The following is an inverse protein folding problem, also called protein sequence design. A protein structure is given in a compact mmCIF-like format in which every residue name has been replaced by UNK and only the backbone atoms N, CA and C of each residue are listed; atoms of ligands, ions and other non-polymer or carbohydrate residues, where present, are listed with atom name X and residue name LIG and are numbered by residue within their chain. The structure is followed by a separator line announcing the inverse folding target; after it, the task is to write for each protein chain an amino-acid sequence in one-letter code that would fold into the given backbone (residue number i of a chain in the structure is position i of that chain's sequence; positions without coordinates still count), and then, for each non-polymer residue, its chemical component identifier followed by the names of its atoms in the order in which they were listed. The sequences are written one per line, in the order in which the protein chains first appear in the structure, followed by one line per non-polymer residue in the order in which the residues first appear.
data_IF_575297440193
#
_entry.id   IF_575297440193
#
_cell.length_a   1.000
_cell.length_b   1.000
_cell.length_c   1.000
_cell.angle_alpha   90.00
_cell.angle_beta   90.00
_cell.angle_gamma   90.00
#
_symmetry.space_group_name_H-M   'P 1'
#
loop_
_entity.id
_entity.type
_entity.pdbx_description
1 polymer ?
#
# COMPACT_ATOMS: atom_id res chain seq x y z
N UNK A 1 4.65 -15.87 23.61
CA UNK A 1 5.93 -15.58 22.73
C UNK A 1 6.67 -16.36 22.14
N UNK A 2 7.16 -17.21 22.39
CA UNK A 2 7.95 -18.38 21.95
C UNK A 2 7.51 -19.20 21.01
N UNK A 3 5.83 -19.41 20.31
CA UNK A 3 5.02 -19.95 19.60
C UNK A 3 5.20 -19.27 18.42
N UNK A 4 5.20 -17.94 17.84
CA UNK A 4 5.66 -17.23 17.10
C UNK A 4 6.68 -17.14 16.88
N UNK A 5 7.67 -17.09 17.28
CA UNK A 5 9.63 -16.65 17.26
C UNK A 5 9.49 -17.69 15.50
N UNK A 6 9.56 -19.03 15.80
CA UNK A 6 9.55 -20.18 14.43
C UNK A 6 9.38 -19.65 13.52
N UNK A 7 7.73 -19.47 13.36
CA UNK A 7 7.28 -19.17 12.05
C UNK A 7 7.88 -18.12 11.54
N UNK A 8 7.69 -16.77 12.25
CA UNK A 8 8.19 -15.10 11.64
C UNK A 8 9.62 -15.51 11.01
N UNK A 9 10.54 -16.39 12.04
CA UNK A 9 12.41 -16.36 11.48
C UNK A 9 12.06 -16.75 10.28
N UNK A 10 11.06 -18.10 10.15
CA UNK A 10 11.39 -18.61 9.04
C UNK A 10 10.67 -17.96 7.62
N UNK A 11 9.34 -17.04 8.08
CA UNK A 11 9.32 -16.24 6.73
C UNK A 11 9.89 -14.95 6.67
N UNK A 12 10.22 -13.96 7.95
CA UNK A 12 11.76 -13.32 7.57
C UNK A 12 12.87 -13.97 6.86
N UNK A 13 13.05 -15.06 7.09
CA UNK A 13 14.41 -15.66 5.98
C UNK A 13 13.99 -15.89 4.79
N UNK A 14 12.91 -16.05 4.53
CA UNK A 14 12.01 -16.60 3.05
C UNK A 14 12.04 -15.24 2.38
N UNK A 15 11.21 -14.40 3.06
CA UNK A 15 11.43 -12.50 2.65
C UNK A 15 12.93 -12.42 2.27
N UNK A 16 14.00 -12.02 2.73
CA UNK A 16 15.26 -11.98 2.49
C UNK A 16 15.66 -12.69 1.85
N UNK A 17 15.37 -14.05 1.38
CA UNK A 17 16.40 -14.79 0.30
C UNK A 17 15.14 -14.35 -1.36
N UNK A 18 13.83 -14.17 -1.03
CA UNK A 18 13.06 -13.53 -2.06
C UNK A 18 13.65 -12.51 -2.92
N UNK A 19 13.87 -11.49 -1.59
CA UNK A 19 14.83 -10.37 -2.29
C UNK A 19 15.63 -10.27 -3.15
N UNK A 20 16.49 -10.52 -2.24
CA UNK A 20 18.05 -10.93 -2.78
C UNK A 20 18.22 -11.78 -4.15
N UNK A 21 17.13 -12.85 -3.97
CA UNK A 21 17.18 -13.41 -5.39
C UNK A 21 16.39 -12.87 -6.79
N UNK A 22 15.21 -11.67 -6.43
CA UNK A 22 14.75 -11.01 -7.09
C UNK A 22 16.13 -9.60 -7.40
N UNK A 23 16.27 -9.23 -6.76
CA UNK A 23 17.30 -8.28 -6.95
C UNK A 23 18.40 -8.53 -7.85
N UNK A 24 18.95 -9.77 -7.44
CA UNK A 24 19.93 -10.70 -8.87
C UNK A 24 19.65 -10.77 -9.85
N UNK A 25 18.09 -11.22 -10.02
CA UNK A 25 17.83 -11.24 -11.52
C UNK A 25 17.07 -10.29 -11.98
N UNK A 26 16.74 -9.22 -11.98
CA UNK A 26 15.97 -8.02 -11.90
C UNK A 26 16.60 -7.14 -11.60
N UNK A 27 17.84 -7.10 -11.08
CA UNK A 27 17.95 -5.39 -10.85
C UNK A 27 18.40 -4.84 -9.33
N UNK A 28 19.20 -4.58 -8.58
CA UNK A 28 19.31 -4.08 -6.95
C UNK A 28 18.19 -3.09 -7.36
N UNK A 29 18.40 -1.93 -8.07
CA UNK A 29 16.97 -1.04 -8.18
C UNK A 29 15.72 -1.54 -8.41
N UNK A 30 15.25 -2.60 -8.72
CA UNK A 30 14.13 -3.40 -8.91
C UNK A 30 13.47 -4.01 -6.94
N UNK A 31 14.55 -4.16 -6.05
CA UNK A 31 13.88 -4.64 -4.77
C UNK A 31 13.01 -4.32 -4.48
N UNK A 32 12.26 -3.25 -4.17
CA UNK A 32 11.33 -2.41 -3.65
C UNK A 32 9.91 -3.23 -4.84
N UNK A 33 10.22 -3.50 -6.05
CA UNK A 33 9.25 -4.25 -6.75
C UNK A 33 8.95 -5.58 -6.32
N UNK A 34 10.06 -6.05 -5.73
CA UNK A 34 10.06 -7.88 -5.27
C UNK A 34 9.26 -7.81 -4.20
N UNK A 35 10.08 -7.13 -3.55
CA UNK A 35 9.04 -6.44 -1.78
C UNK A 35 7.30 -6.46 -1.95
N UNK A 36 6.69 -5.91 -2.66
CA UNK A 36 5.78 -5.70 -3.02
C UNK A 36 5.25 -6.51 -4.29
N UNK A 37 5.64 -6.82 -4.78
CA UNK A 37 4.65 -8.19 -5.63
C UNK A 37 5.13 -9.22 -4.10
N UNK A 38 5.62 -9.27 -3.21
CA UNK A 38 5.93 -10.81 -2.13
C UNK A 38 4.60 -10.21 -1.55
N UNK A 39 4.48 -9.30 -0.99
CA UNK A 39 2.76 -8.61 -0.28
C UNK A 39 1.77 -8.96 -1.00
N UNK A 40 1.63 -8.72 -2.40
CA UNK A 40 0.67 -8.58 -3.21
C UNK A 40 0.60 -10.36 -3.17
N UNK A 41 1.02 -11.66 -3.13
CA UNK A 41 1.08 -12.36 -3.59
C UNK A 41 0.33 -12.94 -2.32
N UNK A 42 1.16 -13.03 -1.08
CA UNK A 42 0.71 -13.06 0.60
C UNK A 42 -0.49 -12.74 1.04
N UNK A 43 -0.83 -11.88 0.36
CA UNK A 43 -2.48 -11.12 0.34
C UNK A 43 -3.60 -12.05 -0.37
N UNK A 44 -3.09 -11.98 -1.63
CA UNK A 44 -3.67 -12.97 -2.95
C UNK A 44 -3.72 -14.36 -1.97
N UNK A 45 -2.90 -14.99 -1.27
CA UNK A 45 -3.46 -16.15 -0.67
C UNK A 45 -4.22 -16.42 -0.14
N UNK A 46 -5.48 -15.43 0.34
CA UNK A 46 -6.48 -15.54 1.17
C UNK A 46 -7.56 -15.45 0.27
N UNK A 47 -7.45 -15.35 -1.20
CA UNK A 47 -8.74 -15.20 -2.38
C UNK A 47 -8.21 -16.59 -3.03
N UNK A 48 -9.05 -16.92 -4.03
CA UNK A 48 -9.56 -18.15 -4.69
C UNK A 48 -9.32 -17.29 -5.98
N UNK A 49 -8.03 -17.30 -6.70
CA UNK A 49 -7.72 -17.09 -8.13
C UNK A 49 -7.91 -18.08 -8.98
N UNK A 50 -8.13 -19.24 -8.46
CA UNK A 50 -8.08 -20.66 -9.99
C UNK A 50 -9.73 -20.59 -10.40
N UNK A 51 -11.08 -19.96 -9.99
CA UNK A 51 -11.74 -20.25 -10.60
C UNK A 51 -11.70 -19.85 -12.06
N UNK A 52 -11.42 -18.77 -12.38
CA UNK A 52 -10.54 -17.91 -14.15
C UNK A 52 -9.16 -17.61 -13.74
N UNK A 53 -8.55 -18.26 -14.00
CA UNK A 53 -7.45 -18.41 -13.58
C UNK A 53 -6.81 -17.17 -14.68
N UNK A 54 -7.02 -17.87 -16.34
CA UNK A 54 -6.65 -17.17 -16.89
C UNK A 54 -6.94 -15.74 -17.17
N UNK A 55 -7.96 -15.43 -17.08
CA UNK A 55 -8.82 -14.00 -17.12
C UNK A 55 -8.31 -13.22 -15.81
N UNK A 56 -7.99 -14.05 -14.30
CA UNK A 56 -7.27 -13.36 -13.24
C UNK A 56 -5.51 -13.01 -13.67
N UNK A 57 -5.14 -14.23 -14.25
CA UNK A 57 -3.74 -13.95 -15.28
C UNK A 57 -3.54 -12.60 -15.89
N UNK A 58 -4.60 -12.24 -16.69
CA UNK A 58 -4.39 -11.14 -17.46
C UNK A 58 -4.43 -9.74 -16.52
N UNK A 59 -5.57 -9.95 -16.19
CA UNK A 59 -6.11 -8.71 -15.33
C UNK A 59 -4.65 -8.63 -14.23
N UNK A 60 -4.15 -9.08 -13.55
CA UNK A 60 -3.15 -9.18 -12.77
C UNK A 60 -2.15 -8.44 -13.20
N UNK A 61 -1.42 -9.42 -14.36
CA UNK A 61 -0.52 -8.76 -15.70
C UNK A 61 -0.94 -7.44 -16.28
N UNK A 62 -1.63 -7.66 -16.55
CA UNK A 62 -2.57 -5.68 -17.17
C UNK A 62 -2.30 -4.89 -15.52
N UNK A 63 -2.71 -4.73 -14.67
CA UNK A 63 -2.89 -4.10 -13.31
C UNK A 63 -1.32 -3.48 -13.62
N UNK A 64 -0.22 -4.72 -12.93
CA UNK A 64 0.99 -4.67 -12.82
C UNK A 64 1.97 -3.36 -13.93
N UNK A 65 1.51 -3.95 -15.36
CA UNK A 65 2.14 -3.42 -16.33
C UNK A 65 1.97 -1.78 -16.64
N UNK A 66 0.59 -1.78 -16.22
CA UNK A 66 0.40 -0.56 -16.81
C UNK A 66 0.63 0.45 -15.47
N UNK A 67 0.96 -0.08 -14.39
CA UNK A 67 1.34 1.07 -13.27
C UNK A 67 2.66 0.87 -13.44
N UNK A 68 3.69 0.17 -14.02
CA UNK A 68 4.89 -0.03 -14.70
C UNK A 68 5.09 1.25 -15.38
N UNK A 69 4.36 0.88 -16.64
CA UNK A 69 4.05 2.40 -17.85
C UNK A 69 4.17 3.85 -17.04
N UNK A 70 3.15 3.41 -16.29
CA UNK A 70 2.19 4.96 -16.11
C UNK A 70 2.87 5.55 -14.70
N UNK A 71 3.88 5.08 -14.19
CA UNK A 71 4.92 5.51 -13.11
C UNK A 71 6.07 5.85 -14.33
N UNK A 72 6.68 5.54 -14.78
CA UNK A 72 7.48 5.86 -15.58
C UNK A 72 7.22 7.05 -16.21
N UNK A 73 6.17 7.08 -16.95
CA UNK A 73 5.63 8.38 -17.75
C UNK A 73 5.45 9.63 -16.49
N UNK A 74 4.97 9.31 -15.67
CA UNK A 74 4.95 10.62 -14.63
C UNK A 74 6.15 10.66 -13.99
N UNK A 75 7.19 10.08 -14.16
CA UNK A 75 8.67 10.56 -13.89
C UNK A 75 9.50 11.49 -14.53
N UNK A 76 8.73 11.11 -15.75
CA UNK A 76 9.53 11.93 -16.74
C UNK A 76 8.92 13.75 -16.57
N UNK A 77 7.74 14.14 -16.19
CA UNK A 77 7.07 15.07 -16.67
C UNK A 77 6.26 15.33 -15.33
N UNK A 78 6.14 16.41 -14.26
CA UNK A 78 5.35 17.04 -13.18
C UNK A 78 4.07 16.58 -13.30
N UNK A 79 3.80 17.71 -14.33
CA UNK A 79 2.38 18.20 -14.91
C UNK A 79 1.77 16.94 -15.32
N UNK A 80 2.53 15.84 -16.33
CA UNK A 80 1.43 14.81 -16.56
C UNK A 80 1.39 13.95 -15.36
N UNK A 81 2.35 13.70 -14.88
CA UNK A 81 2.33 13.08 -13.48
C UNK A 81 1.08 13.38 -12.79
N UNK A 82 1.12 14.92 -12.52
CA UNK A 82 -0.45 15.16 -11.58
C UNK A 82 -1.50 13.82 -12.10
N UNK A 83 -2.13 14.46 -13.25
CA UNK A 83 -2.85 13.15 -14.08
C UNK A 83 -3.17 12.19 -13.90
N UNK A 84 -1.58 11.36 -14.03
CA UNK A 84 -1.44 9.73 -14.64
C UNK A 84 -1.36 9.11 -12.95
N UNK A 85 -0.59 10.17 -11.97
CA UNK A 85 -0.67 9.53 -10.17
C UNK A 85 -2.61 9.52 -9.91
N UNK A 86 -2.98 10.88 -10.43
CA UNK A 86 -4.35 10.86 -9.94
C UNK A 86 -5.51 9.78 -10.70
N UNK A 87 -5.46 9.53 -11.76
CA UNK A 87 -6.07 8.11 -12.58
C UNK A 87 -5.72 6.73 -11.95
N UNK A 88 -4.31 6.66 -11.94
CA UNK A 88 -3.63 5.25 -11.39
C UNK A 88 -4.27 5.02 -9.91
N UNK A 89 -3.81 5.99 -8.77
CA UNK A 89 -4.06 5.64 -7.65
C UNK A 89 -5.63 5.68 -7.56
N UNK A 90 -6.96 6.51 -8.39
CA UNK A 90 -7.90 6.58 -7.99
C UNK A 90 -8.60 5.18 -8.63
N UNK A 91 -7.95 4.60 -9.92
CA UNK A 91 -8.27 3.25 -10.35
C UNK A 91 -8.00 1.91 -9.31
N UNK A 92 -6.99 2.47 -9.08
CA UNK A 92 -6.33 0.94 -7.83
C UNK A 92 -7.55 1.43 -6.35
N UNK A 93 -7.55 2.72 -6.34
CA UNK A 93 -9.02 2.72 -4.85
C UNK A 93 -9.86 2.15 -5.40
N UNK A 94 -10.40 2.24 -6.26
CA UNK A 94 -12.10 1.64 -7.05
C UNK A 94 -12.10 0.48 -7.05
N UNK A 95 -11.18 0.29 -8.06
CA UNK A 95 -11.19 -1.44 -8.02
C UNK A 95 -10.58 -2.74 -6.82
N UNK A 96 -9.83 -2.04 -6.23
CA UNK A 96 -9.39 -3.00 -5.28
C UNK A 96 -10.05 -2.55 -3.83
N UNK A 97 -11.29 -2.22 -3.74
CA UNK A 97 -11.60 -1.34 -2.64
C UNK A 97 -13.14 -2.26 -2.73
N UNK A 98 -13.33 -3.51 -3.60
CA UNK A 98 -14.37 -4.12 -3.59
C UNK A 98 -14.65 -4.71 -2.32
N UNK A 99 -16.35 -4.88 -2.00
CA UNK A 99 -17.08 -5.15 -0.79
C UNK A 99 -16.54 -4.13 0.73
N UNK A 100 -16.09 -3.06 0.06
CA UNK A 100 -15.41 -1.81 1.42
C UNK A 100 -14.37 -2.52 1.82
N UNK A 101 -13.32 -3.83 1.29
CA UNK A 101 -12.22 -4.26 1.98
C UNK A 101 -11.22 -3.20 1.10
N UNK A 102 -10.09 -3.07 1.86
CA UNK A 102 -8.90 -2.37 1.02
C UNK A 102 -7.85 -2.88 1.04
N UNK A 103 -7.83 -4.09 1.97
CA UNK A 103 -6.58 -5.13 2.00
C UNK A 103 -6.43 -5.36 0.23
N UNK A 104 -6.64 -5.11 -0.41
CA UNK A 104 -6.07 -5.03 -1.62
C UNK A 104 -5.56 -4.19 -2.66
N UNK A 105 -5.82 -2.47 -1.66
CA UNK A 105 -5.57 -1.44 -2.24
C UNK A 105 -4.21 -1.33 -1.92
N UNK A 106 -4.08 -1.62 -0.47
CA UNK A 106 -2.59 -1.14 0.27
C UNK A 106 -1.16 -1.98 -0.48
N UNK A 107 -1.50 -3.10 -0.77
CA UNK A 107 -0.29 -3.63 -1.85
C UNK A 107 0.07 -2.86 -3.23
N UNK A 108 -1.14 -2.96 -4.13
CA UNK A 108 -1.17 -2.42 -5.00
C UNK A 108 -0.81 -0.61 -5.19
N UNK A 109 -1.32 -0.04 -4.19
CA UNK A 109 -1.19 1.39 -4.08
C UNK A 109 0.61 1.45 -4.08
N UNK A 110 0.71 0.70 -2.77
CA UNK A 110 2.24 0.73 -2.36
C UNK A 110 3.44 0.25 -3.21
N UNK A 111 3.10 -1.02 -4.38
CA UNK A 111 3.79 -1.25 -5.94
C UNK A 111 4.05 -0.09 -6.75
N UNK A 112 2.88 1.03 -6.68
CA UNK A 112 2.64 2.07 -7.55
C UNK A 112 3.59 2.95 -6.79
N UNK A 113 3.23 3.69 -5.63
CA UNK A 113 4.31 4.92 -5.20
C UNK A 113 5.77 4.57 -5.11
N UNK A 114 6.19 3.09 -4.99
CA UNK A 114 7.61 2.41 -4.75
C UNK A 114 7.76 2.48 -5.74
N UNK A 115 7.72 2.35 -7.07
CA UNK A 115 7.99 2.41 -9.01
C UNK A 115 7.96 3.90 -8.71
N UNK A 116 7.00 5.13 -8.37
CA UNK A 116 6.86 6.07 -8.44
C UNK A 116 8.35 6.98 -7.87
N UNK A 117 8.34 6.86 -6.87
CA UNK A 117 9.63 6.99 -6.15
C UNK A 117 11.01 6.43 -6.21
N UNK A 118 11.58 5.36 -7.09
CA UNK A 118 12.17 4.64 -7.80
C UNK A 118 12.49 4.68 -8.55
N UNK A 119 12.10 6.07 -9.64
CA UNK A 119 12.20 5.66 -11.13
C UNK A 119 13.56 4.87 -11.98
N UNK A 120 13.54 4.04 -12.51
CA UNK A 120 14.47 3.56 -13.57
C UNK A 120 14.18 4.13 -14.76
N UNK A 121 15.28 3.76 -15.93
CA UNK A 121 15.15 4.14 -17.13
C UNK A 121 16.32 3.01 -17.66
N UNK A 122 16.03 2.83 -19.16
CA UNK A 122 17.22 1.84 -20.02
C UNK A 122 16.72 0.73 -19.42
N UNK A 123 17.69 -0.42 -19.55
CA UNK A 123 17.80 -1.74 -19.07
C UNK A 123 17.09 -2.03 -17.55
N UNK A 124 16.96 -1.04 -16.53
CA UNK A 124 16.50 -1.74 -15.61
C UNK A 124 14.80 -1.23 -15.83
N UNK A 125 14.66 -0.29 -16.71
CA UNK A 125 13.08 -0.25 -17.04
C UNK A 125 12.84 -1.35 -17.49
N UNK A 126 13.52 -2.16 -18.60
CA UNK A 126 13.06 -3.50 -19.05
C UNK A 126 12.57 -4.25 -17.87
N UNK A 127 13.77 -5.21 -17.20
CA UNK A 127 13.88 -5.72 -15.91
C UNK A 127 12.74 -5.44 -15.43
N UNK A 128 12.28 -4.23 -14.63
CA UNK A 128 11.24 -3.39 -14.16
C UNK A 128 10.23 -4.65 -14.77
N UNK A 129 10.07 -4.31 -15.66
CA UNK A 129 8.30 -4.71 -16.67
C UNK A 129 8.42 -6.43 -16.87
N UNK A 130 9.55 -7.47 -16.94
CA UNK A 130 9.73 -8.60 -16.88
C UNK A 130 9.61 -8.68 -15.35
N UNK A 131 9.96 -8.18 -14.41
CA UNK A 131 9.28 -8.56 -12.90
C UNK A 131 8.22 -8.38 -12.61
N UNK A 132 7.08 -7.82 -13.08
CA UNK A 132 5.85 -7.58 -12.71
C UNK A 132 5.66 -8.46 -13.28
N UNK A 133 6.02 -8.69 -14.49
CA UNK A 133 4.81 -9.79 -15.09
C UNK A 133 5.31 -11.55 -14.86
N UNK A 134 6.81 -11.66 -14.14
CA UNK A 134 7.19 -12.74 -13.45
C UNK A 134 6.34 -12.86 -12.33
N UNK A 135 5.91 -11.49 -11.48
CA UNK A 135 5.50 -11.45 -9.85
C UNK A 135 4.32 -12.30 -10.65
N UNK A 136 3.36 -11.57 -11.40
CA UNK A 136 2.09 -12.27 -11.78
C UNK A 136 2.13 -13.70 -11.82
N UNK A 137 2.82 -14.40 -12.98
CA UNK A 137 3.42 -15.76 -12.55
C UNK A 137 3.49 -16.48 -11.48
N UNK A 138 4.43 -15.66 -10.81
CA UNK A 138 4.46 -16.40 -9.32
C UNK A 138 2.94 -16.40 -8.38
N UNK A 139 2.67 -15.41 -8.22
CA UNK A 139 1.44 -15.01 -7.74
C UNK A 139 -0.07 -16.46 -8.25
N UNK A 140 0.16 -16.67 -9.54
CA UNK A 140 -0.75 -17.83 -9.75
C UNK A 140 -0.37 -19.24 -9.75
N UNK A 141 0.93 -19.27 -10.36
CA UNK A 141 1.77 -20.66 -9.66
C UNK A 141 1.11 -21.22 -7.95
N UNK A 142 1.34 -19.97 -7.07
CA UNK A 142 1.48 -20.00 -6.17
C UNK A 142 -0.21 -20.39 -5.05
N UNK A 143 -1.58 -19.67 -6.47
CA UNK A 143 -2.58 -20.25 -6.73
C UNK A 143 -3.04 -20.85 -6.16
N UNK A 144 -2.34 -22.19 -7.77
CA UNK A 144 -2.62 -23.30 -7.23
C UNK A 144 -1.72 -24.42 -6.66
N UNK A 145 -1.11 -24.03 -6.10
CA UNK A 145 -0.33 -24.83 -4.80
C UNK A 145 -1.11 -24.84 -3.82
N UNK A 146 -1.91 -23.62 -3.64
CA UNK A 146 -2.72 -23.55 -1.98
C UNK A 146 -4.22 -23.88 -2.63
N UNK A 147 -4.75 -23.92 -3.33
CA UNK A 147 -6.19 -24.08 -3.66
C UNK A 147 -5.91 -25.45 -5.08
N UNK A 148 -5.51 -26.64 -4.49
CA UNK A 148 -5.79 -27.55 -5.86
C UNK A 148 -7.41 -28.03 -5.83
N UNK A 149 -7.43 -28.12 -7.39
CA UNK A 149 -8.59 -28.59 -7.54
C UNK A 149 -9.39 -29.54 -6.95
N UNK A 150 -9.22 -29.85 -6.04
CA UNK A 150 -9.83 -30.84 -4.98
C UNK A 150 -10.88 -30.48 -4.06
N UNK A 151 -10.54 -28.90 -3.58
CA UNK A 151 -12.08 -28.23 -3.26
C UNK A 151 -12.98 -27.90 -4.11
N UNK A 152 -13.28 -29.04 -5.04
CA UNK A 152 -14.87 -29.10 -5.63
C UNK A 152 -15.57 -30.25 -5.16
N UNK A 153 -16.39 -29.61 -3.84
CA UNK A 153 -17.76 -30.73 -3.23
C UNK A 153 -18.63 -29.61 -2.93
N UNK A 154 -19.50 -29.96 -3.47
CA UNK A 154 -21.03 -29.39 -3.65
C UNK A 154 -20.65 -28.98 -1.76
N UNK A 155 -21.22 -27.32 -1.57
CA UNK A 155 -22.69 -27.09 0.19
C UNK A 155 -21.36 -25.74 0.15
N UNK A 156 -22.50 -24.82 -0.10
CA UNK A 156 -23.55 -24.48 -0.01
C UNK A 156 -23.77 -23.33 -1.33
N UNK A 157 -25.16 -23.86 -1.53
CA UNK A 157 -26.07 -22.53 -2.14
C UNK A 157 -26.21 -21.74 -0.97
N UNK A 158 -25.56 -21.54 0.07
CA UNK A 158 -25.88 -20.51 0.86
C UNK A 158 -26.97 -19.99 0.32
N UNK A 159 -28.08 -19.74 0.12
CA UNK A 159 -29.16 -19.16 -0.14
C UNK A 159 -28.49 -17.62 0.05
N UNK A 160 -29.08 -16.73 -0.70
CA UNK A 160 -28.33 -15.35 -1.00
C UNK A 160 -28.93 -14.53 0.34
N UNK A 161 -28.54 -14.39 1.77
CA UNK A 161 -28.42 -13.71 1.90
C UNK A 161 -27.10 -12.79 1.15
N UNK A 162 -27.88 -12.38 -0.25
CA UNK A 162 -27.80 -11.17 -0.60
C UNK A 162 -27.63 -10.41 0.97
N UNK A 163 -26.72 -9.95 1.02
CA UNK A 163 -26.45 -8.64 1.84
C UNK A 163 -26.42 -7.99 0.53
N UNK A 164 -27.89 -7.25 0.90
CA UNK A 164 -28.80 -6.24 0.14
C UNK A 164 -27.86 -5.07 0.08
N UNK A 165 -26.38 -5.20 -0.96
CA UNK A 165 -25.49 -4.01 -0.92
C UNK A 165 -26.36 -2.83 -1.21
N UNK A 166 -26.96 -2.47 -0.58
CA UNK A 166 -28.18 -1.04 -0.42
C UNK A 166 -28.29 -0.55 -1.77
N UNK A 167 -28.95 -0.75 -2.87
CA UNK A 167 -28.93 -0.38 -4.21
C UNK A 167 -29.13 1.21 -3.92
N UNK A 168 -29.17 1.41 -3.08
CA UNK A 168 -29.36 3.34 -2.19
C UNK A 168 -27.77 3.81 -2.11
N UNK A 169 -27.04 2.92 -2.37
CA UNK A 169 -25.45 3.13 -2.36
C UNK A 169 -24.92 3.31 -3.80
N UNK A 170 -25.85 2.74 -4.68
CA UNK A 170 -25.51 2.94 -5.85
C UNK A 170 -25.70 4.25 -6.91
N UNK A 171 -25.23 5.26 -7.23
CA UNK A 171 -25.43 6.28 -7.99
C UNK A 171 -25.12 5.97 -9.44
N UNK A 172 -26.51 6.05 -10.36
CA UNK A 172 -25.72 6.08 -11.87
C UNK A 172 -25.16 7.11 -12.58
N UNK A 173 -23.87 6.92 -13.41
CA UNK A 173 -23.45 8.40 -13.30
C UNK A 173 -22.91 8.03 -15.05
N UNK A 174 -23.59 8.94 -15.82
CA UNK A 174 -22.83 9.17 -17.04
C UNK A 174 -21.82 9.27 -17.85
N UNK A 175 -21.34 8.28 -18.26
CA UNK A 175 -19.89 8.70 -18.81
C UNK A 175 -19.48 8.09 -20.17
N UNK A 176 -19.12 9.14 -20.73
CA UNK A 176 -19.02 8.84 -22.42
C UNK A 176 -20.52 8.15 -23.19
N UNK A 177 -21.50 8.46 -22.90
CA UNK A 177 -23.05 7.96 -22.96
C UNK A 177 -23.39 6.85 -22.69
N UNK A 178 -22.68 6.33 -21.61
CA UNK A 178 -22.80 4.81 -21.66
C UNK A 178 -22.95 5.33 -19.65
N UNK A 179 -24.39 4.57 -19.33
CA UNK A 179 -24.47 4.55 -17.64
C UNK A 179 -23.83 3.31 -16.97
N UNK A 180 -23.30 3.71 -16.02
CA UNK A 180 -22.90 2.99 -15.06
C UNK A 180 -23.02 3.29 -13.62
N UNK A 181 -23.16 2.73 -12.87
CA UNK A 181 -23.75 2.09 -11.54
C UNK A 181 -22.54 2.16 -11.18
N UNK A 182 -21.87 3.17 -10.06
CA UNK A 182 -20.79 3.29 -8.87
C UNK A 182 -21.12 3.56 -7.29
N UNK A 183 -20.54 2.53 -6.74
CA UNK A 183 -20.81 2.64 -5.53
C UNK A 183 -20.11 4.09 -4.55
N UNK A 184 -20.96 4.76 -4.17
CA UNK A 184 -20.76 6.02 -3.86
C UNK A 184 -19.24 6.24 -2.93
N UNK A 185 -19.58 4.66 -2.01
CA UNK A 185 -18.49 5.35 -0.64
C UNK A 185 -16.96 4.66 -1.47
N UNK A 186 -17.57 4.03 -2.01
CA UNK A 186 -16.06 3.76 -2.98
C UNK A 186 -15.38 4.52 -4.08
N UNK A 187 -16.13 4.91 -4.46
CA UNK A 187 -15.97 6.02 -5.60
C UNK A 187 -15.72 7.04 -4.84
N UNK A 188 -16.01 7.64 -3.71
CA UNK A 188 -15.33 8.52 -3.40
C UNK A 188 -14.02 8.54 -1.95
N UNK A 189 -14.00 7.28 -1.79
CA UNK A 189 -12.35 6.86 -1.44
C UNK A 189 -11.61 6.52 -2.40
N UNK A 190 -12.12 6.76 -3.77
CA UNK A 190 -11.13 6.51 -5.08
C UNK A 190 -10.67 7.66 -4.99
N UNK A 191 -11.30 8.76 -5.43
CA UNK A 191 -11.70 10.30 -5.96
C UNK A 191 -10.44 10.90 -4.75
N UNK A 192 -10.99 10.38 -3.65
CA UNK A 192 -9.90 10.94 -2.60
C UNK A 192 -8.62 10.70 -2.52
N UNK A 193 -8.54 9.59 -2.40
CA UNK A 193 -6.94 8.61 -2.53
C UNK A 193 -6.41 9.09 -3.39
N UNK A 194 -7.02 9.30 -4.56
CA UNK A 194 -6.25 9.16 -6.18
C UNK A 194 -5.75 11.06 -6.46
N UNK A 195 -6.91 11.83 -5.76
CA UNK A 195 -6.53 13.12 -5.73
C UNK A 195 -5.54 13.78 -4.46
N UNK A 196 -5.65 13.00 -3.29
CA UNK A 196 -4.53 13.89 -2.37
C UNK A 196 -3.46 13.56 -2.71
N UNK A 197 -3.34 12.10 -3.03
CA UNK A 197 -1.78 11.62 -3.30
C UNK A 197 -1.29 12.19 -4.69
N UNK A 198 -1.88 12.22 -5.12
CA UNK A 198 -1.25 13.13 -6.77
C UNK A 198 -0.80 14.51 -6.60
N UNK A 199 -2.02 15.25 -5.66
CA UNK A 199 -1.21 16.71 -5.07
C UNK A 199 -0.49 16.64 -4.09
N UNK A 200 -0.14 15.64 -3.39
CA UNK A 200 0.80 15.78 -1.82
C UNK A 200 2.40 15.26 -3.20
N UNK A 201 2.55 14.32 -4.12
CA UNK A 201 3.06 14.08 -4.94
C UNK A 201 3.78 15.00 -5.94
N UNK A 202 2.93 16.14 -6.87
CA UNK A 202 3.08 17.29 -7.63
C UNK A 202 3.79 18.42 -6.41
N UNK A 203 3.09 18.10 -5.15
CA UNK A 203 3.73 19.41 -3.94
C UNK A 203 5.38 19.09 -4.09
N UNK A 204 5.82 17.84 -3.60
CA UNK A 204 6.66 17.06 -3.10
C UNK A 204 7.43 17.22 -4.36
N UNK A 205 7.35 17.17 -6.33
CA UNK A 205 8.17 17.26 -7.23
C UNK A 205 8.54 18.22 -7.31
N UNK A 206 7.54 19.57 -7.13
CA UNK A 206 7.44 21.00 -7.79
C UNK A 206 8.44 21.62 -6.48
N UNK A 207 8.55 21.11 -5.19
CA UNK A 207 9.53 22.40 -4.32
C UNK A 207 10.78 20.75 -4.04
N UNK A 208 11.38 20.17 -4.99
CA UNK A 208 12.13 18.93 -5.43
C UNK A 208 12.12 18.59 -3.64
N UNK A 209 11.60 18.64 -2.60
CA UNK A 209 11.46 17.59 -1.50
C UNK A 209 12.41 16.07 -1.25
N UNK A 210 13.58 16.54 -0.66
CA UNK A 210 14.15 15.13 -0.62
C UNK A 210 13.49 14.64 0.16
N UNK A 211 13.45 13.58 0.47
CA UNK A 211 12.81 12.13 0.91
C UNK A 211 10.81 12.53 1.22
N UNK A 212 11.00 13.61 0.39
CA UNK A 212 9.24 14.05 0.09
C UNK A 212 8.38 13.00 0.02
N UNK A 213 9.07 11.67 -0.38
CA UNK A 213 7.80 10.35 -0.45
C UNK A 213 7.40 10.15 0.77
N UNK A 214 8.15 10.71 1.91
CA UNK A 214 7.64 10.12 3.10
C UNK A 214 6.10 10.69 3.39
N UNK A 215 5.92 11.96 2.53
CA UNK A 215 4.88 12.72 2.85
C UNK A 215 3.34 12.01 2.07
N UNK A 216 3.97 11.50 1.05
CA UNK A 216 2.92 10.89 -0.04
C UNK A 216 2.52 9.53 0.91
N UNK A 217 3.54 8.42 1.31
CA UNK A 217 3.24 7.51 1.78
C UNK A 217 2.30 7.62 2.87
N UNK A 218 2.86 8.63 3.70
CA UNK A 218 1.92 8.74 5.05
C UNK A 218 0.50 8.99 4.26
N UNK A 219 0.34 10.55 3.91
CA UNK A 219 -1.23 10.30 2.76
C UNK A 219 -1.58 9.11 2.52
N UNK A 220 -1.21 8.28 1.89
CA UNK A 220 -1.57 7.29 1.02
C UNK A 220 -2.09 6.02 2.16
N UNK A 221 -1.22 6.09 3.31
CA UNK A 221 -1.31 5.12 4.28
C UNK A 221 -2.29 5.62 5.24
N UNK A 222 -2.81 6.70 5.38
CA UNK A 222 -3.53 7.14 6.16
C UNK A 222 -4.98 7.65 5.87
N UNK A 223 -5.25 7.66 4.39
CA UNK A 223 -6.50 7.18 3.42
C UNK A 223 -7.24 6.52 3.80
N UNK A 224 -8.57 6.49 4.41
CA UNK A 224 -9.26 5.20 5.16
C UNK A 224 -10.72 5.24 4.70
N UNK A 225 -11.22 4.36 4.00
CA UNK A 225 -12.76 4.57 3.37
C UNK A 225 -13.73 5.36 4.71
N UNK A 226 -13.53 4.90 6.16
CA UNK A 226 -13.93 5.58 7.06
C UNK A 226 -13.36 6.47 7.54
N UNK A 227 -13.66 8.43 7.80
CA UNK A 227 -13.04 9.02 8.34
C UNK A 227 -12.57 8.91 9.99
N UNK A 228 -13.33 8.16 10.42
CA UNK A 228 -12.86 7.90 12.11
C UNK A 228 -11.46 6.82 12.45
N UNK A 229 -11.79 5.87 10.85
CA UNK A 229 -10.19 5.09 11.02
C UNK A 229 -9.07 6.09 10.75
N UNK A 230 -9.13 6.92 9.62
CA UNK A 230 -8.34 7.88 9.62
C UNK A 230 -7.61 9.12 10.81
N UNK A 231 -8.57 9.33 11.52
CA UNK A 231 -8.46 9.68 12.99
C UNK A 231 -7.53 8.89 13.65
N UNK A 232 -7.72 7.59 14.00
CA UNK A 232 -7.54 6.80 14.72
C UNK A 232 -5.64 6.87 14.16
N UNK A 233 -5.59 6.23 12.83
CA UNK A 233 -4.55 6.04 12.40
C UNK A 233 -3.41 6.62 12.13
N UNK A 234 -3.82 8.30 12.23
CA UNK A 234 -2.88 9.11 12.12
C UNK A 234 -2.56 9.50 13.59
N UNK A 235 -3.25 9.45 14.51
CA UNK A 235 -2.64 9.53 16.23
C UNK A 235 -2.05 8.48 16.44
N UNK A 236 -1.94 6.87 15.50
CA UNK A 236 -1.24 6.07 15.80
C UNK A 236 0.35 5.85 14.94
N UNK A 237 0.39 6.60 14.21
CA UNK A 237 1.42 7.03 12.87
C UNK A 237 2.38 8.41 13.31
N UNK A 238 1.73 9.17 14.13
CA UNK A 238 2.69 10.29 14.45
C UNK A 238 3.32 9.63 15.95
N UNK A 239 2.76 9.19 16.92
CA UNK A 239 3.15 8.68 18.03
C UNK A 239 4.41 7.65 17.52
N UNK A 240 3.94 6.15 16.73
CA UNK A 240 5.02 5.43 16.51
C UNK A 240 6.42 6.05 15.70
N UNK A 241 5.85 6.75 15.13
CA UNK A 241 6.99 7.59 14.46
C UNK A 241 7.92 8.87 15.23
N UNK A 242 7.06 9.21 16.29
CA UNK A 242 8.19 9.98 17.87
C UNK A 242 8.60 9.01 18.53
N UNK A 243 8.01 7.73 19.10
CA UNK A 243 8.68 7.20 19.59
C UNK A 243 10.07 6.34 19.04
N UNK A 244 9.49 5.57 17.68
CA UNK A 244 10.93 5.00 16.69
C UNK A 244 11.90 6.37 16.60
N UNK A 245 11.83 6.96 16.39
CA UNK A 245 12.50 8.22 16.26
C UNK A 245 13.37 8.26 17.41
N UNK A 246 13.29 9.02 18.81
CA UNK A 246 13.61 8.52 19.83
C UNK A 246 14.26 7.77 20.00
N UNK A 247 14.19 5.76 19.58
CA UNK A 247 14.68 4.96 20.15
C UNK A 247 15.80 4.88 18.95
N UNK A 248 16.01 5.20 18.19
CA UNK A 248 16.84 5.50 16.91
C UNK A 248 18.09 6.27 17.63
N UNK A 249 17.67 7.49 17.94
CA UNK A 249 18.55 8.31 18.16
C UNK A 249 19.31 7.94 19.14
N UNK A 250 18.96 7.30 20.19
CA UNK A 250 19.50 7.18 21.52
C UNK A 250 20.11 5.68 21.27
N UNK A 251 20.15 4.77 20.35
CA UNK A 251 20.31 3.79 19.96
C UNK A 251 22.15 4.07 19.46
N UNK A 252 21.90 5.00 18.31
CA UNK A 252 22.70 5.72 17.53
C UNK A 252 24.15 6.33 18.43
N UNK A 253 23.84 6.61 19.32
CA UNK A 253 24.60 7.58 20.37
C UNK A 253 25.67 6.29 20.79
N UNK A 254 25.41 5.60 21.06
CA UNK A 254 26.26 4.31 21.86
C UNK A 254 26.92 3.09 20.65
N UNK A 255 25.90 3.07 19.36
CA UNK A 255 26.64 2.43 17.74
C UNK A 255 26.93 3.39 17.13
N UNK A 256 28.26 3.48 16.77
CA UNK A 256 28.91 4.15 15.87
C UNK A 256 29.44 3.27 14.21
N UNK A 257 29.60 2.04 14.65
CA UNK A 257 29.49 1.17 14.20
C UNK A 257 28.66 0.95 12.51
N UNK A 258 28.88 0.95 11.03
CA UNK A 258 28.31 1.14 10.29
C UNK A 258 27.55 0.14 9.62
N UNK A 259 28.37 -1.01 9.83
CA UNK A 259 27.84 -2.56 9.81
C UNK A 259 26.98 -3.12 11.11
N UNK A 260 26.53 -2.85 12.32
CA UNK A 260 26.08 -2.29 13.50
C UNK A 260 24.59 -1.72 13.01
N UNK A 261 24.88 -0.44 12.26
CA UNK A 261 23.66 0.49 11.95
C UNK A 261 22.93 -0.56 11.19
N UNK A 262 23.31 -0.62 9.99
CA UNK A 262 22.88 -2.05 9.01
C UNK A 262 21.95 -3.14 9.58
N UNK A 263 22.67 -3.88 10.29
CA UNK A 263 21.92 -4.47 10.75
C UNK A 263 20.53 -4.54 11.92
N UNK A 264 21.00 -3.32 12.43
CA UNK A 264 19.30 -2.35 13.10
C UNK A 264 18.08 -2.47 12.03
N UNK A 265 18.51 -2.31 10.43
CA UNK A 265 17.37 -2.01 9.45
C UNK A 265 17.00 -3.49 9.86
N UNK A 266 17.91 -4.75 9.46
CA UNK A 266 17.26 -5.92 9.95
C UNK A 266 16.56 -6.41 10.71
N UNK A 267 17.25 -5.94 12.38
CA UNK A 267 16.63 -5.94 13.03
C UNK A 267 15.00 -5.70 13.53
N UNK A 268 14.62 -4.89 13.31
CA UNK A 268 13.46 -3.66 13.22
C UNK A 268 12.86 -4.44 12.46
N UNK A 269 13.04 -4.56 10.99
CA UNK A 269 12.00 -5.12 9.81
C UNK A 269 11.66 -6.88 10.19
N UNK A 270 12.49 -7.70 11.31
CA UNK A 270 12.51 -8.42 11.61
C UNK A 270 11.45 -8.71 12.83
N UNK A 271 11.52 -7.23 13.75
CA UNK A 271 11.03 -7.19 14.82
C UNK A 271 8.80 -6.77 14.41
N UNK A 272 8.79 -5.87 13.12
CA UNK A 272 7.25 -5.50 12.36
C UNK A 272 6.86 -6.84 12.45
N UNK A 273 7.23 -8.01 12.15
CA UNK A 273 6.61 -8.81 11.94
C UNK A 273 5.58 -9.68 13.44
N UNK A 274 6.62 -8.93 14.41
CA UNK A 274 5.66 -9.28 15.57
C UNK A 274 4.39 -7.89 15.97
N UNK A 275 4.46 -7.72 15.30
CA UNK A 275 3.37 -6.12 15.85
C UNK A 275 2.10 -6.09 15.44
N UNK A 276 1.08 -5.91 15.82
CA UNK A 276 -0.69 -6.09 15.48
C UNK A 276 -1.09 -4.67 15.23
N UNK A 277 -0.16 -3.92 16.13
CA UNK A 277 -1.35 -2.50 16.10
C UNK A 277 -0.29 -1.96 15.45
N UNK A 278 -0.72 -0.75 14.48
CA UNK A 278 -0.22 0.35 13.68
C UNK A 278 0.36 1.38 14.22
N UNK A 279 0.43 1.36 15.60
CA UNK A 279 1.77 2.14 16.27
C UNK A 279 2.82 1.51 16.47
N UNK A 280 3.07 0.41 16.74
CA UNK A 280 3.98 -0.55 17.15
C UNK A 280 4.57 -0.86 15.72
N UNK A 281 3.90 -1.37 14.74
CA UNK A 281 4.77 -1.03 13.21
C UNK A 281 5.18 0.20 13.03
N UNK A 282 4.57 1.34 13.14
CA UNK A 282 5.12 2.51 12.71
C UNK A 282 6.68 3.04 13.91
N UNK A 283 6.81 2.21 15.03
CA UNK A 283 7.97 2.39 15.60
C UNK A 283 8.74 1.34 14.98
N UNK A 284 9.08 0.48 14.33
CA UNK A 284 9.10 -0.51 13.93
C UNK A 284 9.94 0.47 12.33
N UNK A 285 9.15 0.18 11.64
CA UNK A 285 9.08 1.31 9.86
C UNK A 285 10.17 2.74 10.06
N UNK A 286 9.87 2.89 11.08
CA UNK A 286 10.48 3.99 11.56
C UNK A 286 11.62 4.18 11.81
N UNK A 287 12.48 3.01 13.11
CA UNK A 287 13.99 2.53 12.83
C UNK A 287 14.34 2.48 11.97
N UNK A 288 13.58 1.34 11.14
CA UNK A 288 14.30 1.39 9.90
C UNK A 288 14.60 2.04 8.87
N UNK A 289 13.61 2.93 8.26
CA UNK A 289 13.90 3.89 7.58
C UNK A 289 14.60 5.08 8.14
N UNK A 290 14.71 5.83 9.38
CA UNK A 290 15.87 6.22 9.79
C UNK A 290 17.30 5.85 9.71
N UNK A 291 17.60 4.48 10.09
CA UNK A 291 18.55 3.69 10.46
C UNK A 291 19.28 3.63 8.68
N UNK A 292 18.04 3.23 7.79
CA UNK A 292 18.80 2.94 6.71
C UNK A 292 19.21 4.62 5.70
N UNK A 293 18.54 5.84 6.15
CA UNK A 293 18.84 7.11 5.41
C UNK A 293 19.94 7.38 6.02
N UNK A 294 20.74 7.26 7.88
CA UNK A 294 21.19 7.74 8.71
C UNK A 294 22.69 6.78 8.57
N UNK A 295 22.58 6.30 7.09
CA UNK A 295 24.03 5.54 6.87
C UNK A 295 24.80 6.32 6.01
N UNK A 296 23.54 7.75 4.74
CA UNK A 296 24.37 8.38 4.16
C UNK A 296 24.01 9.80 4.92
N UNK A 297 23.21 9.76 5.51
CA UNK A 297 23.05 11.43 6.30
C UNK A 297 23.34 11.77 7.51
N UNK A 298 23.17 11.97 8.49
CA UNK A 298 23.36 12.41 10.01
C UNK A 298 21.78 11.82 10.27
N UNK A 299 21.78 11.07 11.73
CA UNK A 299 21.12 10.74 12.09
C UNK A 299 19.89 11.40 12.66
N UNK A 300 20.53 12.53 13.45
CA UNK A 300 19.35 13.55 13.56
C UNK A 300 18.46 14.32 12.39
N UNK A 301 19.38 14.47 11.74
CA UNK A 301 18.52 15.18 10.02
C UNK A 301 17.79 14.20 9.50
N UNK A 302 17.79 13.11 9.39
CA UNK A 302 16.99 12.16 8.87
C UNK A 302 15.98 11.64 9.60
N UNK A 303 15.98 12.17 11.29
CA UNK A 303 14.94 11.95 12.08
C UNK A 303 14.38 12.97 12.10
N UNK A 304 14.61 14.64 11.78
CA UNK A 304 13.82 15.44 11.49
C UNK A 304 13.00 16.09 10.53
N UNK A 305 13.86 15.37 9.34
CA UNK A 305 12.94 14.97 8.36
C UNK A 305 11.72 14.19 8.01
N UNK A 306 12.03 12.88 8.79
CA UNK A 306 10.89 11.91 9.20
C UNK A 306 10.12 12.43 9.96
N UNK A 307 9.96 12.94 10.89
CA UNK A 307 9.18 13.89 11.89
C UNK A 307 8.39 14.82 11.21
N UNK A 308 9.00 16.04 10.66
CA UNK A 308 8.13 16.78 9.61
C UNK A 308 7.50 16.52 8.47
N UNK A 309 7.89 15.42 7.79
CA UNK A 309 7.19 15.06 6.71
C UNK A 309 5.86 14.25 7.27
N UNK A 310 6.16 13.45 7.96
CA UNK A 310 4.97 12.86 8.75
C UNK A 310 3.82 13.46 9.35
N UNK A 311 3.98 14.53 9.74
CA UNK A 311 3.64 15.74 10.72
C UNK A 311 2.63 16.19 9.63
N UNK A 312 3.60 17.17 7.85
CA UNK A 312 3.10 18.09 7.31
C UNK A 312 1.57 16.55 6.34
N UNK A 313 2.03 15.78 6.07
CA UNK A 313 1.65 14.21 5.71
C UNK A 313 0.15 13.92 6.48
N UNK A 314 0.17 13.91 7.65
CA UNK A 314 -1.41 13.99 8.57
C UNK A 314 -1.92 15.13 8.47
N UNK A 315 -0.99 15.76 8.49
CA UNK A 315 -1.92 17.30 8.41
C UNK A 315 -3.02 17.02 7.21
N UNK A 316 -2.22 17.00 5.91
CA UNK A 316 -3.12 17.03 4.73
C UNK A 316 -3.83 16.02 4.55
N UNK A 317 -3.55 14.82 5.41
CA UNK A 317 -4.78 13.43 5.01
C UNK A 317 -6.07 13.79 5.90
N UNK A 318 -5.92 14.85 7.05
CA UNK A 318 -7.50 14.98 7.88
C UNK A 318 -8.14 16.05 7.27
N UNK A 319 -7.47 17.30 6.78
CA UNK A 319 -7.80 18.20 6.31
C UNK A 319 -8.77 17.82 5.12
N UNK A 320 -8.10 16.78 4.13
CA UNK A 320 -8.98 16.12 2.70
C UNK A 320 -9.97 15.23 3.15
N UNK A 321 -9.47 14.70 4.07
CA UNK A 321 -10.68 13.88 4.75
C UNK A 321 -12.16 14.19 5.55
N UNK A 322 -11.82 15.58 5.93
CA UNK A 322 -13.01 16.72 6.39
C UNK A 322 -13.77 17.59 4.75
N UNK A 323 -12.36 17.25 4.05
CA UNK A 323 -13.19 18.53 2.75
C UNK A 323 -13.81 17.63 1.71
N UNK A 324 -13.48 16.65 1.47
CA UNK A 324 -13.76 15.15 0.41
C UNK A 324 -14.80 14.22 1.03
N UNK A 325 -15.42 14.42 1.10
CA UNK A 325 -16.85 13.53 1.43
C UNK A 325 -16.54 12.61 2.90
N UNK A 326 -17.05 12.96 3.47
CA UNK A 326 -17.10 12.55 5.29
C UNK A 326 -18.33 11.64 5.41
N UNK A 327 -17.30 10.35 4.84
CA UNK A 327 -18.16 9.25 5.17
C UNK A 327 -17.80 8.62 6.57
N UNK A 328 -18.45 8.39 7.66
CA UNK A 328 -18.97 8.14 9.06
C UNK A 328 -19.45 6.41 8.81
N UNK A 329 -18.74 5.50 9.88
CA UNK A 329 -19.11 3.92 9.79
C UNK A 329 -20.63 4.24 10.31
N UNK A 330 -21.09 5.17 10.99
CA UNK A 330 -22.52 5.57 11.71
C UNK A 330 -24.19 5.89 10.80
N UNK A 331 -23.27 6.65 9.58
CA UNK A 331 -24.12 7.47 8.62
C UNK A 331 -24.93 5.98 8.00
N UNK A 332 -24.20 4.94 7.96
CA UNK A 332 -24.61 3.90 7.12
C UNK A 332 -25.17 2.72 7.98
N UNK A 333 -24.83 2.18 9.45
CA UNK A 333 -25.52 1.68 10.20
C UNK A 333 -26.99 2.38 10.63
N UNK A 334 -26.99 3.71 10.37
CA UNK A 334 -28.63 4.30 10.33
C UNK A 334 -29.71 3.85 9.19
N UNK A 335 -28.70 3.89 7.84
CA UNK A 335 -29.41 2.98 6.84
C UNK A 335 -30.24 1.89 6.90
N UNK A 336 -29.19 0.82 7.30
CA UNK A 336 -30.06 -0.32 7.79
C UNK A 336 -30.95 -0.06 8.84
N UNK A 337 -31.13 0.31 9.84
CA UNK A 337 -32.03 0.71 10.70
C UNK A 337 -33.34 1.25 10.15
N UNK A 338 -33.71 1.83 9.46
CA UNK A 338 -34.30 3.17 9.05
C UNK A 338 -35.50 2.04 7.93
N UNK A 339 -34.68 1.30 6.99
CA UNK A 339 -35.29 0.45 6.22
C UNK A 339 -36.01 -0.53 6.90
N UNK A 340 -35.70 -1.29 8.36
CA UNK A 340 -36.17 -2.24 8.45
C UNK A 340 -37.28 -2.05 9.64
N UNK A 341 -37.87 -0.43 9.84
CA UNK A 341 -38.43 -0.10 10.18
C UNK A 341 -39.90 0.21 9.36
N UNK A 342 -39.93 0.02 7.71
CA UNK A 342 -40.83 0.24 7.01
C UNK A 342 -41.00 -1.23 6.33
#
# INVERSE_FOLDING_TARGET
MLKKIVPNTVMFAKILVFINLFGYVFGVNNNLVGITILIILLVLMQEDLTKKPIENFIKLTSINLISGILTHLSSQNMWVGFILNFVALATIGYFFSSRLNKTLVVPFGLQYLFMLYSPVTGIDFDKRLIGLVAGAVLVMITQFIIHPKSSQSENETLELVEVNEDTSLYKTVRVIGRDYSVHRVRGAYALRIGLITAITAFIVAFFNLQEGRWIVYTVFSLTELYSENCTIRSKQRVQGTIFGAVIILVLFVFIKDNSIRAMIILVAGYLDSFTTNYRDKMICVTISVIASTALINNALYAAVNRISYILIGTILALIVDKLVFKNKLNDFKEIKKIQEQE
#
